data_IF_380996113240
#
_entry.id   IF_380996113240
#
_cell.length_a   1.000
_cell.length_b   1.000
_cell.length_c   1.000
_cell.angle_alpha   90.00
_cell.angle_beta   90.00
_cell.angle_gamma   90.00
#
_symmetry.space_group_name_H-M   'P 1'
#
loop_
_entity.id
_entity.type
_entity.pdbx_description
1 polymer ?
#
# COMPACT_ATOMS: atom_id res chain seq x y z
N UNK A 1 -2.59 -4.76 16.77
CA UNK A 1 -1.18 -4.06 17.49
C UNK A 1 -0.10 -4.29 16.30
N UNK A 2 0.76 -3.30 15.96
CA UNK A 2 1.37 -3.42 15.11
C UNK A 2 3.11 -3.23 15.82
N UNK A 3 4.02 -4.43 15.74
CA UNK A 3 5.39 -4.16 16.14
C UNK A 3 6.23 -3.92 14.94
N UNK A 4 7.20 -3.65 14.67
CA UNK A 4 8.33 -3.36 13.65
C UNK A 4 9.56 -4.25 14.33
N UNK A 5 10.11 -5.35 13.43
CA UNK A 5 11.01 -5.89 14.24
C UNK A 5 12.49 -5.36 13.20
N UNK A 6 13.43 -4.23 13.63
CA UNK A 6 13.89 -3.60 12.44
C UNK A 6 15.67 -4.85 12.33
N UNK A 7 15.39 -5.46 12.82
CA UNK A 7 16.49 -6.38 13.25
C UNK A 7 16.15 -7.45 11.68
N UNK A 8 15.18 -7.70 11.39
CA UNK A 8 15.25 -8.30 10.10
C UNK A 8 14.12 -7.74 9.35
N UNK A 9 13.87 -6.67 9.46
CA UNK A 9 13.10 -6.25 8.24
C UNK A 9 11.44 -6.37 8.18
N UNK A 10 11.02 -6.89 9.11
CA UNK A 10 9.91 -7.52 9.67
C UNK A 10 9.14 -7.02 10.29
N UNK A 11 7.66 -6.28 9.74
CA UNK A 11 6.40 -5.45 10.06
C UNK A 11 5.50 -6.48 10.71
N UNK A 12 5.35 -6.93 11.45
CA UNK A 12 4.41 -7.63 12.56
C UNK A 12 2.88 -6.67 12.79
N UNK A 13 1.76 -7.34 12.39
CA UNK A 13 0.61 -6.55 12.48
C UNK A 13 -0.02 -7.97 13.58
N UNK A 14 -0.82 -7.79 14.33
CA UNK A 14 -1.92 -8.74 14.81
C UNK A 14 -3.05 -8.11 15.12
N UNK A 15 -4.05 -8.40 14.58
CA UNK A 15 -5.67 -8.49 14.53
C UNK A 15 -6.03 -9.60 15.26
N UNK A 16 -7.31 -9.06 15.91
CA UNK A 16 -7.69 -9.97 16.73
C UNK A 16 -9.85 -9.89 16.39
N UNK A 17 -10.28 -11.43 16.53
CA UNK A 17 -11.60 -11.12 16.04
C UNK A 17 -12.39 -12.18 17.49
N UNK A 18 -13.37 -11.41 18.06
CA UNK A 18 -14.00 -12.42 19.31
C UNK A 18 -13.62 -13.40 20.30
N UNK A 19 -12.29 -12.87 20.74
CA UNK A 19 -10.84 -13.05 21.63
C UNK A 19 -9.93 -11.97 21.67
N UNK A 20 -9.71 -11.74 23.28
CA UNK A 20 -8.69 -10.75 23.47
C UNK A 20 -7.25 -11.66 23.41
N UNK A 21 -6.01 -11.14 23.85
CA UNK A 21 -4.75 -11.35 23.39
C UNK A 21 -4.28 -11.08 24.90
N UNK A 22 -4.20 -11.76 25.75
CA UNK A 22 -2.95 -11.14 26.94
C UNK A 22 -1.67 -10.47 26.42
N UNK A 23 -0.98 -9.39 27.52
CA UNK A 23 0.23 -9.35 27.27
C UNK A 23 1.73 -10.69 27.18
N UNK A 24 1.39 -11.32 27.95
CA UNK A 24 1.74 -12.66 28.11
C UNK A 24 1.99 -13.94 27.28
N UNK A 25 0.64 -13.86 26.38
CA UNK A 25 0.64 -14.44 25.60
C UNK A 25 1.20 -13.92 24.14
N UNK A 26 0.80 -12.69 24.00
CA UNK A 26 1.09 -11.76 23.00
C UNK A 26 3.06 -12.01 22.53
N UNK A 27 3.60 -11.70 24.17
CA UNK A 27 4.88 -11.85 24.28
C UNK A 27 5.52 -13.16 23.95
N UNK A 28 4.41 -14.43 24.05
CA UNK A 28 4.80 -15.57 23.68
C UNK A 28 5.21 -15.69 22.25
N UNK A 29 3.81 -15.22 21.50
CA UNK A 29 3.29 -15.27 20.05
C UNK A 29 4.56 -14.91 19.32
N UNK A 30 5.30 -13.77 19.71
CA UNK A 30 5.93 -12.23 19.14
C UNK A 30 7.59 -13.60 19.39
N UNK A 31 8.26 -14.28 20.24
CA UNK A 31 9.34 -14.85 20.56
C UNK A 31 9.22 -16.09 19.54
N UNK A 32 7.84 -16.82 19.18
CA UNK A 32 8.01 -17.72 18.22
C UNK A 32 8.16 -17.39 16.91
N UNK A 33 7.70 -15.99 16.73
CA UNK A 33 8.27 -15.20 14.93
C UNK A 33 10.01 -14.96 14.79
N UNK A 34 10.47 -15.43 15.72
CA UNK A 34 12.31 -14.85 15.68
C UNK A 34 12.61 -15.79 14.45
N UNK A 35 11.88 -17.05 14.69
CA UNK A 35 12.29 -18.14 13.03
C UNK A 35 11.74 -18.16 11.62
N UNK A 36 10.53 -16.87 11.71
CA UNK A 36 10.33 -16.19 10.67
C UNK A 36 11.42 -14.79 10.58
N UNK A 37 11.18 -14.24 10.95
CA UNK A 37 12.09 -13.50 10.85
C UNK A 37 13.56 -13.04 10.53
N UNK A 38 14.20 -14.63 10.96
CA UNK A 38 15.68 -14.75 10.08
C UNK A 38 15.36 -15.62 9.52
N UNK A 39 14.28 -16.08 8.78
CA UNK A 39 14.09 -16.99 7.49
C UNK A 39 13.81 -15.49 6.26
N UNK A 40 13.32 -14.16 6.73
CA UNK A 40 12.45 -13.25 6.14
C UNK A 40 14.00 -12.27 5.97
N UNK A 41 15.19 -12.23 6.87
CA UNK A 41 16.36 -10.75 6.37
C UNK A 41 16.68 -10.82 5.12
N UNK A 42 16.75 -11.43 4.30
CA UNK A 42 17.54 -11.55 3.01
C UNK A 42 16.30 -10.50 2.43
N UNK A 43 14.80 -10.65 2.62
CA UNK A 43 14.13 -9.40 2.03
C UNK A 43 13.83 -7.99 2.04
N UNK A 44 13.92 -6.98 1.46
CA UNK A 44 14.35 -5.78 1.35
C UNK A 44 12.96 -5.31 2.09
N UNK A 45 12.00 -5.92 2.14
CA UNK A 45 10.48 -5.67 3.03
C UNK A 45 9.89 -6.72 3.30
N UNK A 46 8.98 -6.98 4.24
CA UNK A 46 8.56 -7.91 4.52
C UNK A 46 7.54 -7.64 5.58
N UNK A 47 6.19 -8.22 5.15
CA UNK A 47 4.83 -7.79 5.98
C UNK A 47 4.41 -9.28 6.22
N UNK A 48 3.80 -8.88 7.66
CA UNK A 48 3.02 -10.35 8.24
C UNK A 48 1.85 -10.34 9.59
N UNK A 49 0.68 -10.17 8.65
CA UNK A 49 -0.22 -10.13 9.18
C UNK A 49 -0.43 -11.71 9.97
N UNK A 50 -0.96 -11.60 11.25
CA UNK A 50 -1.35 -12.66 12.13
C UNK A 50 -3.16 -12.31 12.47
N UNK A 51 -4.18 -12.87 12.00
CA UNK A 51 -5.55 -12.95 12.60
C UNK A 51 -6.04 -13.86 13.86
N UNK A 52 -6.30 -13.62 14.41
CA UNK A 52 -6.63 -14.65 15.06
C UNK A 52 -7.89 -14.33 15.87
N UNK A 53 -8.81 -15.94 15.27
CA UNK A 53 -10.29 -15.31 15.56
C UNK A 53 -10.86 -17.04 16.70
N UNK A 54 -11.67 -15.75 17.40
CA UNK A 54 -12.39 -17.28 18.84
C UNK A 54 -13.46 -17.82 17.97
N UNK A 55 -13.87 -18.85 17.82
CA UNK A 55 -15.08 -19.27 17.21
C UNK A 55 -16.26 -19.58 18.42
N UNK A 56 -17.06 -18.95 19.27
CA UNK A 56 -18.01 -19.64 20.25
C UNK A 56 -18.87 -20.62 20.38
N UNK A 57 -19.09 -20.79 19.13
CA UNK A 57 -20.42 -21.58 18.74
C UNK A 57 -19.15 -23.32 18.73
N UNK A 58 -18.11 -23.63 18.45
CA UNK A 58 -17.37 -24.73 18.68
C UNK A 58 -16.54 -24.86 19.35
N UNK A 59 -16.28 -23.38 20.22
CA UNK A 59 -15.10 -23.31 21.25
C UNK A 59 -13.68 -23.54 20.66
N UNK A 60 -12.96 -22.97 19.44
CA UNK A 60 -12.17 -22.91 19.02
C UNK A 60 -11.48 -22.12 18.24
N UNK A 61 -10.35 -21.66 18.69
CA UNK A 61 -9.47 -20.96 17.74
C UNK A 61 -9.19 -21.09 16.55
N UNK A 62 -9.22 -20.17 15.48
CA UNK A 62 -8.79 -19.85 14.50
C UNK A 62 -7.73 -19.23 13.61
N UNK A 63 -6.31 -19.66 13.59
CA UNK A 63 -5.29 -18.56 13.47
C UNK A 63 -4.87 -18.01 11.67
N UNK A 64 -4.87 -17.36 11.12
CA UNK A 64 -4.07 -17.10 9.51
C UNK A 64 -3.08 -16.05 9.55
N UNK A 65 -2.27 -16.77 9.15
CA UNK A 65 -1.49 -15.56 8.88
C UNK A 65 -1.00 -15.56 6.96
N UNK A 66 -0.64 -14.18 6.86
CA UNK A 66 -0.52 -13.63 5.57
C UNK A 66 1.22 -12.69 5.56
N UNK A 67 1.92 -13.28 5.18
CA UNK A 67 3.44 -13.04 4.59
C UNK A 67 3.71 -12.68 3.11
N UNK A 68 3.64 -11.24 2.92
CA UNK A 68 3.99 -10.52 2.02
C UNK A 68 5.39 -10.08 1.78
N UNK A 69 6.02 -11.00 0.95
CA UNK A 69 7.38 -10.68 0.60
C UNK A 69 7.40 -9.86 -1.32
N UNK A 70 8.76 -9.57 -1.91
CA UNK A 70 8.23 -9.13 -2.73
C UNK A 70 8.66 -10.35 -4.07
N UNK A 71 7.13 -9.85 -4.71
CA UNK A 71 6.88 -10.94 -5.88
C UNK A 71 6.00 -12.09 -5.07
N UNK A 72 6.15 -12.39 -3.94
CA UNK A 72 4.68 -13.22 -3.82
C UNK A 72 4.17 -13.05 -2.61
N UNK A 73 2.93 -13.66 -1.60
CA UNK A 73 2.30 -13.80 -1.33
C UNK A 73 2.12 -15.05 -0.14
N UNK A 74 2.38 -15.51 0.96
CA UNK A 74 2.37 -17.41 1.47
C UNK A 74 1.02 -16.63 2.09
N UNK A 75 0.63 -17.46 2.75
CA UNK A 75 -0.60 -17.41 3.26
C UNK A 75 -0.89 -19.24 3.90
N UNK A 76 -1.28 -19.11 4.82
CA UNK A 76 -1.04 -20.22 6.29
C UNK A 76 -2.22 -20.23 7.24
N UNK A 77 -2.98 -21.61 7.67
CA UNK A 77 -4.28 -21.34 8.61
C UNK A 77 -3.72 -22.88 9.27
N UNK A 78 -4.33 -22.33 10.73
CA UNK A 78 -4.50 -23.44 11.42
C UNK A 78 -5.66 -23.39 12.52
N UNK A 79 -6.47 -24.25 12.97
CA UNK A 79 -7.28 -24.46 14.11
C UNK A 79 -7.28 -25.44 15.38
N UNK A 80 -7.54 -25.03 16.10
CA UNK A 80 -7.41 -25.81 17.37
C UNK A 80 -8.51 -25.07 18.30
N UNK A 81 -8.53 -26.21 19.91
CA UNK A 81 -9.18 -25.43 21.05
C UNK A 81 -8.11 -24.44 22.03
N UNK A 82 -7.46 -24.80 21.09
CA UNK A 82 -6.26 -23.83 22.37
C UNK A 82 -5.63 -22.71 21.40
N UNK A 83 -5.32 -21.18 21.62
CA UNK A 83 -5.22 -20.11 20.52
C UNK A 83 -3.72 -20.27 19.90
N UNK A 84 -2.72 -20.92 20.96
CA UNK A 84 -1.05 -21.10 21.14
C UNK A 84 -1.19 -22.52 19.93
N UNK A 85 -1.64 -23.46 20.46
CA UNK A 85 -1.77 -24.72 19.73
C UNK A 85 -2.12 -24.25 17.86
N UNK A 86 -2.84 -23.72 17.96
CA UNK A 86 -3.17 -23.19 16.45
C UNK A 86 -2.04 -21.80 15.60
N UNK A 87 -1.91 -20.95 17.04
CA UNK A 87 -0.62 -20.72 16.07
C UNK A 87 0.54 -20.98 16.39
N UNK A 88 1.14 -21.93 17.43
CA UNK A 88 2.05 -22.57 16.61
C UNK A 88 2.40 -23.44 15.17
N UNK A 89 0.89 -24.28 14.92
CA UNK A 89 0.40 -24.99 13.70
C UNK A 89 0.89 -23.89 12.72
N UNK A 90 0.29 -22.84 12.87
CA UNK A 90 0.01 -21.87 11.88
C UNK A 90 1.56 -21.72 11.56
N UNK A 91 2.55 -20.83 12.45
CA UNK A 91 3.64 -20.33 12.28
C UNK A 91 4.53 -21.14 11.83
N UNK A 92 4.69 -22.49 12.34
CA UNK A 92 5.47 -23.81 11.29
C UNK A 92 5.24 -24.22 10.23
N UNK A 93 3.77 -24.08 9.43
CA UNK A 93 3.61 -23.70 8.34
C UNK A 93 3.86 -22.54 7.51
N UNK A 94 3.92 -21.56 7.87
CA UNK A 94 4.50 -20.70 7.39
C UNK A 94 6.10 -21.00 7.00
N UNK A 95 6.94 -21.18 7.58
CA UNK A 95 8.19 -21.22 8.07
C UNK A 95 8.22 -22.57 6.74
N UNK A 96 7.77 -23.39 6.53
CA UNK A 96 8.21 -24.31 5.50
C UNK A 96 7.83 -24.06 4.56
N UNK A 97 6.54 -23.33 4.21
CA UNK A 97 6.21 -22.66 2.75
C UNK A 97 6.95 -21.52 2.25
N UNK A 98 7.68 -20.81 3.67
CA UNK A 98 8.86 -19.85 2.82
C UNK A 98 10.04 -20.65 2.68
N UNK A 99 10.57 -21.98 3.53
CA UNK A 99 11.47 -22.13 3.18
C UNK A 99 11.55 -23.12 1.68
N UNK A 100 10.29 -23.58 1.42
CA UNK A 100 10.32 -24.03 -0.14
C UNK A 100 10.59 -22.69 -1.00
N UNK A 101 9.71 -21.70 -0.70
CA UNK A 101 9.99 -20.29 -1.89
C UNK A 101 11.20 -20.09 -1.95
N UNK A 102 12.38 -20.55 -0.89
CA UNK A 102 13.56 -20.01 -0.66
C UNK A 102 14.22 -20.83 -1.55
N UNK A 103 13.74 -22.46 -1.81
CA UNK A 103 14.50 -23.42 -2.49
C UNK A 103 14.03 -23.23 -4.00
N UNK A 104 12.93 -22.67 -4.28
CA UNK A 104 12.70 -22.56 -5.73
C UNK A 104 12.07 -21.20 -5.90
N UNK A 105 13.10 -20.15 -6.14
CA UNK A 105 12.56 -18.84 -6.02
C UNK A 105 12.25 -18.74 -7.54
N UNK A 106 11.17 -17.90 -7.45
CA UNK A 106 10.32 -17.86 -9.40
C UNK A 106 11.39 -16.38 -9.63
N UNK A 107 12.08 -16.79 -9.97
CA UNK A 107 13.62 -15.43 -10.42
C UNK A 107 12.92 -14.75 -11.49
N UNK A 108 11.69 -15.06 -11.84
CA UNK A 108 11.15 -14.00 -12.20
C UNK A 108 10.06 -12.96 -11.74
N UNK A 109 9.15 -13.56 -10.77
CA UNK A 109 8.32 -12.78 -9.73
C UNK A 109 9.22 -12.09 -8.71
N UNK A 110 10.54 -12.57 -8.45
CA UNK A 110 11.55 -11.80 -7.69
C UNK A 110 12.15 -10.74 -8.18
N UNK A 111 12.90 -11.26 -10.27
CA UNK A 111 13.50 -9.46 -10.94
C UNK A 111 12.31 -8.59 -11.06
N UNK A 112 10.84 -9.05 -10.85
CA UNK A 112 10.11 -8.07 -11.12
C UNK A 112 9.98 -6.77 -9.92
N UNK A 113 9.89 -8.13 -9.20
CA UNK A 113 9.44 -7.06 -7.72
C UNK A 113 11.07 -6.10 -7.37
N UNK A 114 12.20 -6.84 -7.29
CA UNK A 114 13.79 -6.25 -7.31
C UNK A 114 13.60 -5.00 -7.86
N UNK A 115 12.99 -5.25 -9.10
CA UNK A 115 13.33 -4.17 -10.36
C UNK A 115 12.11 -3.58 -9.78
N UNK A 116 11.19 -3.27 -9.22
CA UNK A 116 9.97 -2.45 -8.50
C UNK A 116 10.64 -1.75 -7.38
N UNK A 117 11.28 -1.94 -6.53
CA UNK A 117 11.92 -1.92 -4.93
C UNK A 117 13.28 -1.01 -5.70
N UNK A 118 14.21 -1.06 -6.57
CA UNK A 118 15.17 -0.22 -7.41
C UNK A 118 14.88 0.87 -8.13
N UNK A 119 13.45 0.87 -8.70
CA UNK A 119 13.24 2.27 -9.40
C UNK A 119 12.43 3.06 -8.58
N UNK A 120 12.22 2.54 -7.16
CA UNK A 120 11.54 3.78 -6.31
C UNK A 120 12.94 4.19 -5.62
N UNK A 121 13.79 3.44 -5.37
CA UNK A 121 14.87 4.31 -4.65
C UNK A 121 15.58 5.64 -4.37
N UNK A 122 14.97 6.14 -5.42
CA UNK A 122 15.68 7.68 -5.79
C UNK A 122 14.92 8.41 -5.90
N UNK A 123 13.46 8.45 -5.67
CA UNK A 123 12.52 9.42 -5.95
C UNK A 123 11.64 9.93 -4.43
N UNK A 124 12.88 11.33 -3.69
CA UNK A 124 12.27 11.45 -2.35
C UNK A 124 11.18 12.67 -2.57
N UNK A 125 10.53 12.33 -1.53
CA UNK A 125 9.41 13.06 -1.08
C UNK A 125 9.62 14.72 -0.41
N UNK A 126 8.71 15.46 -0.99
CA UNK A 126 9.21 16.52 -0.65
C UNK A 126 8.43 17.00 1.07
N UNK A 127 8.34 18.10 1.37
CA UNK A 127 8.07 17.81 2.81
C UNK A 127 6.64 17.85 2.82
N UNK A 128 5.85 17.01 3.61
CA UNK A 128 4.01 17.42 4.06
C UNK A 128 3.75 19.12 3.83
N UNK A 129 2.80 18.79 3.13
CA UNK A 129 1.56 20.31 3.08
C UNK A 129 1.18 20.67 3.84
N UNK A 130 0.76 21.94 4.00
CA UNK A 130 0.09 22.29 5.65
C UNK A 130 -1.70 21.72 5.13
N UNK A 131 -1.68 21.05 6.20
CA UNK A 131 -3.29 20.36 5.88
C UNK A 131 -4.45 21.60 5.95
N UNK A 132 -4.12 22.54 6.52
CA UNK A 132 -5.35 23.12 6.37
C UNK A 132 -5.33 24.08 5.57
N UNK A 133 -4.81 24.63 4.26
CA UNK A 133 -5.53 25.46 3.41
C UNK A 133 -5.76 24.04 2.64
N UNK A 134 -4.95 22.86 2.19
CA UNK A 134 -6.26 21.82 2.26
C UNK A 134 -7.40 21.42 2.15
N UNK A 135 -7.30 21.29 3.25
CA UNK A 135 -8.97 20.93 3.88
C UNK A 135 -9.77 21.81 3.93
N UNK A 136 -9.59 23.29 3.70
CA UNK A 136 -9.98 24.50 3.39
C UNK A 136 -10.58 24.41 2.08
N UNK A 137 -10.13 24.14 0.77
CA UNK A 137 -10.03 24.03 -0.24
C UNK A 137 -11.48 23.18 -0.59
N UNK A 138 -10.70 21.66 0.36
CA UNK A 138 -11.52 20.68 -0.38
C UNK A 138 -13.01 21.12 0.30
N UNK A 139 -13.47 21.56 1.82
CA UNK A 139 -14.81 22.36 2.11
C UNK A 139 -15.59 23.09 1.47
N UNK A 140 -14.85 23.47 0.60
CA UNK A 140 -15.22 24.87 -0.80
C UNK A 140 -15.77 24.10 -1.56
N UNK A 141 -15.01 22.74 -2.11
CA UNK A 141 -15.38 22.22 -3.54
C UNK A 141 -14.11 23.25 -4.76
N UNK A 142 -13.12 23.95 -3.95
CA UNK A 142 -12.03 25.01 -4.88
C UNK A 142 -11.14 23.89 -5.40
N UNK A 143 -11.42 22.82 -5.98
CA UNK A 143 -9.84 21.81 -6.35
C UNK A 143 -9.04 22.85 -7.12
N UNK A 144 -9.11 24.05 -7.91
CA UNK A 144 -7.95 25.27 -8.41
C UNK A 144 -7.07 25.20 -6.81
N UNK A 145 -7.54 25.37 -5.66
CA UNK A 145 -6.89 25.94 -4.34
C UNK A 145 -6.10 24.49 -3.97
N UNK A 146 -7.11 23.51 -4.13
CA UNK A 146 -6.39 22.23 -3.30
C UNK A 146 -5.04 21.59 -4.17
N UNK A 147 -4.87 22.03 -5.70
CA UNK A 147 -4.26 21.79 -6.74
C UNK A 147 -2.86 22.65 -6.46
N UNK A 148 -3.55 23.91 -6.42
CA UNK A 148 -2.49 25.02 -6.02
C UNK A 148 -1.24 24.57 -4.49
N UNK A 149 -2.01 24.31 -3.62
CA UNK A 149 -1.31 23.94 -2.79
C UNK A 149 -0.48 22.63 -2.22
N UNK A 150 -0.62 22.27 -3.39
CA UNK A 150 0.36 20.50 -3.74
C UNK A 150 1.70 21.20 -4.90
N UNK A 151 1.49 22.18 -5.14
CA UNK A 151 2.76 22.56 -6.39
C UNK A 151 3.80 22.23 -6.32
N UNK A 152 4.54 21.80 -4.56
CA UNK A 152 5.30 21.42 -4.34
C UNK A 152 5.59 19.89 -4.77
N UNK A 153 4.68 18.75 -4.88
CA UNK A 153 4.51 17.46 -5.22
C UNK A 153 4.24 17.11 -6.62
N UNK A 154 4.49 18.43 -7.79
CA UNK A 154 4.11 18.15 -9.19
C UNK A 154 5.24 16.88 -9.89
N UNK A 155 6.53 17.19 -9.67
CA UNK A 155 7.29 16.63 -10.23
C UNK A 155 8.07 15.44 -9.18
N UNK A 156 7.66 15.17 -7.95
CA UNK A 156 7.26 14.06 -7.57
C UNK A 156 6.48 13.10 -7.53
N UNK A 157 4.76 13.75 -8.08
CA UNK A 157 3.72 13.09 -8.64
C UNK A 157 4.40 12.22 -9.97
N UNK A 158 4.82 13.39 -10.62
CA UNK A 158 5.67 13.09 -12.18
C UNK A 158 6.12 11.84 -12.25
N UNK A 159 7.09 12.01 -11.14
CA UNK A 159 8.35 10.93 -11.34
C UNK A 159 7.15 9.49 -10.55
N UNK A 160 6.67 9.46 -9.52
CA UNK A 160 6.18 8.75 -9.21
C UNK A 160 5.09 7.71 -10.47
N UNK A 161 4.21 8.41 -11.11
CA UNK A 161 3.26 7.76 -11.87
C UNK A 161 4.29 7.23 -12.96
N UNK A 162 5.06 8.16 -13.44
CA UNK A 162 6.13 7.22 -14.24
C UNK A 162 6.73 5.76 -14.34
N UNK A 163 7.11 5.87 -12.85
CA UNK A 163 7.34 4.65 -12.47
C UNK A 163 6.46 3.67 -12.29
N UNK A 164 5.00 3.52 -12.20
CA UNK A 164 4.03 3.04 -11.68
C UNK A 164 3.54 2.51 -13.32
N UNK A 165 3.65 3.50 -13.59
CA UNK A 165 3.50 3.21 -15.26
C UNK A 165 4.42 1.70 -16.01
N UNK A 166 5.16 2.20 -15.73
CA UNK A 166 6.13 0.79 -15.89
C UNK A 166 6.07 -0.29 -15.30
N UNK A 167 5.26 -0.24 -14.61
CA UNK A 167 4.86 -1.78 -13.71
C UNK A 167 3.78 -2.37 -14.15
N UNK A 168 3.09 -1.64 -15.42
CA UNK A 168 1.75 -1.70 -16.32
C UNK A 168 1.64 -1.65 -17.40
N UNK A 169 2.22 -2.83 -18.44
CA UNK A 169 2.92 -2.31 -19.49
C UNK A 169 1.46 -2.28 -20.73
N UNK A 170 -0.03 -2.55 -20.09
CA UNK A 170 -0.90 -1.70 -20.84
C UNK A 170 -1.28 -0.54 -20.50
N UNK A 171 -0.94 -0.14 -19.60
CA UNK A 171 -0.90 2.15 -19.58
C UNK A 171 0.05 2.05 -20.15
N UNK A 172 1.50 1.26 -20.39
CA UNK A 172 2.83 1.98 -20.87
C UNK A 172 2.62 2.16 -22.58
N UNK A 173 1.80 0.73 -23.09
CA UNK A 173 1.46 1.00 -24.81
C UNK A 173 0.51 1.94 -24.96
N UNK A 174 -0.45 2.80 -24.14
CA UNK A 174 -1.32 3.52 -23.88
C UNK A 174 -0.50 4.86 -24.02
N UNK A 175 0.78 5.23 -23.17
CA UNK A 175 1.50 6.32 -23.30
C UNK A 175 1.86 6.96 -24.46
N UNK A 176 1.22 7.74 -25.58
CA UNK A 176 1.61 8.23 -26.31
C UNK A 176 0.79 8.33 -27.34
N UNK A 177 -0.19 7.09 -27.29
CA UNK A 177 -1.51 6.80 -28.36
C UNK A 177 -2.90 7.69 -27.54
N UNK A 178 -3.29 8.33 -27.14
CA UNK A 178 -4.08 9.44 -26.21
C UNK A 178 -4.27 9.21 -25.01
N UNK A 179 -3.02 8.79 -23.87
CA UNK A 179 -2.70 8.42 -22.92
C UNK A 179 -1.44 9.61 -22.31
N UNK A 180 -1.71 10.65 -21.51
CA UNK A 180 -0.38 11.51 -21.25
C UNK A 180 -0.48 11.18 -19.79
N UNK A 181 1.18 11.26 -19.36
CA UNK A 181 1.57 10.99 -18.10
C UNK A 181 0.94 12.50 -17.46
N UNK A 182 1.06 13.27 -17.74
CA UNK A 182 0.10 14.66 -17.27
C UNK A 182 -1.57 14.13 -16.79
N UNK A 183 -1.75 13.53 -17.39
CA UNK A 183 -3.71 13.20 -17.23
C UNK A 183 -3.33 12.03 -16.30
N UNK A 184 -2.79 11.09 -15.68
CA UNK A 184 -2.41 10.22 -14.71
C UNK A 184 -2.04 11.08 -13.56
N UNK A 185 -0.99 12.14 -13.84
CA UNK A 185 -0.68 13.21 -12.70
C UNK A 185 -2.30 13.81 -12.52
N UNK A 186 -2.71 14.40 -13.11
CA UNK A 186 -4.18 15.08 -12.77
C UNK A 186 -5.10 14.36 -12.21
N UNK A 187 -5.47 13.20 -12.88
CA UNK A 187 -6.46 11.78 -12.05
C UNK A 187 -5.91 11.96 -10.74
N UNK A 188 -4.66 11.64 -9.77
CA UNK A 188 -4.40 11.47 -9.07
C UNK A 188 -5.03 12.25 -7.74
N UNK A 189 -4.40 13.96 -8.64
CA UNK A 189 -5.13 15.27 -7.58
C UNK A 189 -6.53 14.95 -7.61
N UNK A 190 -7.11 14.65 -8.31
CA UNK A 190 -8.57 14.74 -8.82
C UNK A 190 -9.18 13.63 -7.65
N UNK A 191 -8.63 12.34 -7.38
CA UNK A 191 -8.61 11.49 -6.55
C UNK A 191 -8.04 11.79 -4.81
N UNK A 192 -7.09 12.29 -5.10
CA UNK A 192 -7.01 12.80 -3.64
C UNK A 192 -7.71 13.94 -3.00
N UNK A 193 -8.39 15.13 -3.91
CA UNK A 193 -9.10 15.58 -3.90
C UNK A 193 -10.48 15.30 -3.23
N UNK A 194 -11.21 14.38 -3.91
CA UNK A 194 -12.40 13.65 -3.29
C UNK A 194 -12.38 13.08 -2.31
N UNK A 195 -11.29 12.29 -2.07
CA UNK A 195 -11.01 11.58 -0.88
C UNK A 195 -10.15 12.38 0.31
N UNK A 196 -9.94 13.41 0.32
CA UNK A 196 -8.98 14.13 1.49
C UNK A 196 -9.97 14.05 2.40
N UNK A 197 -11.40 13.77 2.79
CA UNK A 197 -11.69 13.69 3.92
C UNK A 197 -11.85 12.38 4.48
N UNK A 198 -11.08 11.46 3.59
CA UNK A 198 -11.36 9.75 4.12
C UNK A 198 -9.50 9.91 4.50
N UNK A 199 -8.69 10.36 4.61
CA UNK A 199 -7.37 10.43 4.91
C UNK A 199 -7.01 9.95 6.18
N UNK A 200 -6.34 9.13 6.46
CA UNK A 200 -6.13 8.79 7.63
C UNK A 200 -4.74 10.10 8.54
N UNK A 201 -4.79 10.88 9.39
CA UNK A 201 -4.03 11.57 9.76
C UNK A 201 -2.94 11.25 10.62
N UNK A 202 -2.64 9.39 10.73
CA UNK A 202 -1.55 9.27 11.14
C UNK A 202 -0.81 8.62 9.91
N UNK A 203 -1.11 8.93 8.70
CA UNK A 203 -0.11 8.62 7.38
C UNK A 203 0.47 9.81 6.76
N UNK A 204 1.70 9.72 6.74
CA UNK A 204 2.68 10.60 5.98
C UNK A 204 1.47 11.41 4.45
N UNK A 205 1.68 12.27 4.17
CA UNK A 205 0.52 12.46 2.76
C UNK A 205 0.94 12.22 1.75
N UNK A 206 2.67 12.30 1.75
CA UNK A 206 2.88 11.50 0.36
C UNK A 206 2.92 9.93 0.63
N UNK A 207 2.55 9.48 1.67
CA UNK A 207 2.29 7.75 1.45
C UNK A 207 0.83 7.61 1.37
N UNK A 208 -0.03 8.52 1.44
CA UNK A 208 -1.35 8.16 1.38
C UNK A 208 -1.15 8.57 -0.75
N UNK A 209 -0.79 9.89 -0.86
CA UNK A 209 -0.60 10.22 -2.49
C UNK A 209 -0.27 8.98 -3.09
N UNK A 210 0.88 8.11 -2.89
CA UNK A 210 1.36 6.67 -3.72
C UNK A 210 0.66 5.97 -3.84
N UNK A 211 -0.37 5.58 -2.51
CA UNK A 211 -1.43 4.65 -2.51
C UNK A 211 -2.42 4.93 -3.89
N UNK A 212 -2.76 6.38 -4.04
CA UNK A 212 -3.79 7.01 -4.62
C UNK A 212 -3.26 6.67 -6.32
N UNK A 213 -1.87 6.92 -6.54
CA UNK A 213 -1.48 6.69 -7.97
C UNK A 213 -1.71 5.07 -8.40
N UNK A 214 -1.28 4.06 -7.87
CA UNK A 214 -1.99 2.83 -7.95
C UNK A 214 -3.52 2.87 -8.71
N UNK A 215 -4.33 3.27 -7.48
CA UNK A 215 -5.32 3.50 -8.06
C UNK A 215 -6.40 4.13 -8.96
N UNK A 216 -5.60 5.42 -9.19
CA UNK A 216 -5.70 6.21 -10.61
C UNK A 216 -5.08 6.07 -11.89
N UNK A 217 -4.16 4.85 -11.74
CA UNK A 217 -3.53 4.14 -12.83
C UNK A 217 -4.57 3.09 -13.48
N UNK A 218 -4.94 2.31 -12.18
CA UNK A 218 -6.45 1.35 -12.75
C UNK A 218 -7.44 1.92 -12.91
N UNK A 219 -7.71 2.98 -12.51
CA UNK A 219 -9.24 3.69 -13.22
C UNK A 219 -9.01 4.37 -14.36
N UNK A 220 -7.96 4.77 -15.13
CA UNK A 220 -7.54 5.23 -16.41
C UNK A 220 -7.55 3.93 -17.38
N UNK A 221 -7.13 2.74 -16.66
CA UNK A 221 -6.82 1.37 -17.66
C UNK A 221 -8.30 1.13 -18.07
N UNK A 222 -9.32 0.95 -16.69
CA UNK A 222 -10.41 0.75 -17.05
C UNK A 222 -11.70 1.26 -17.62
N UNK A 223 -11.47 2.82 -17.50
CA UNK A 223 -12.54 3.96 -18.47
C UNK A 223 -11.65 4.41 -18.52
N UNK A 224 -10.55 4.72 -20.12
CA UNK A 224 -9.52 5.62 -20.41
C UNK A 224 -10.10 6.58 -20.79
N UNK A 225 -11.21 6.86 -21.55
CA UNK A 225 -12.33 8.23 -22.21
C UNK A 225 -12.89 8.94 -20.66
N UNK A 226 -13.54 8.41 -19.87
CA UNK A 226 -13.98 9.08 -18.64
C UNK A 226 -12.95 9.76 -18.40
N UNK A 227 -11.80 9.30 -17.48
CA UNK A 227 -10.52 9.56 -17.42
C UNK A 227 -9.90 10.71 -17.57
N UNK A 228 -9.95 10.58 -18.80
CA UNK A 228 -9.20 11.69 -20.28
C UNK A 228 -10.42 13.02 -20.32
N UNK A 229 -11.34 13.04 -20.38
CA UNK A 229 -12.12 13.88 -20.30
C UNK A 229 -11.96 14.61 -19.02
N UNK A 230 -12.28 14.17 -17.96
CA UNK A 230 -11.94 14.68 -16.20
C UNK A 230 -10.61 15.37 -16.26
N UNK A 231 -9.31 14.52 -16.28
CA UNK A 231 -8.19 15.06 -16.84
C UNK A 231 -7.99 16.60 -17.49
N UNK A 232 -8.96 16.28 -18.66
CA UNK A 232 -8.59 17.59 -19.91
C UNK A 232 -9.40 18.70 -19.06
N UNK A 233 -10.29 18.27 -18.27
CA UNK A 233 -11.63 19.38 -18.25
C UNK A 233 -10.42 19.95 -16.30
N UNK A 234 -10.37 19.41 -16.17
CA UNK A 234 -9.19 19.64 -14.98
C UNK A 234 -8.37 20.57 -15.43
N UNK A 235 -7.41 20.69 -16.50
CA UNK A 235 -6.30 21.46 -16.90
C UNK A 235 -6.74 22.72 -17.63
N UNK A 236 -7.82 22.43 -18.05
CA UNK A 236 -8.51 24.04 -18.88
C UNK A 236 -8.82 24.99 -17.51
N UNK A 237 -9.93 23.79 -16.60
CA UNK A 237 -10.01 24.85 -15.30
C UNK A 237 -8.56 25.77 -15.01
N UNK A 238 -7.49 25.28 -15.15
CA UNK A 238 -6.13 25.70 -14.32
C UNK A 238 -5.67 26.60 -15.33
N UNK A 239 -6.47 26.62 -16.86
CA UNK A 239 -5.24 27.46 -17.77
C UNK A 239 -6.04 28.52 -17.75
N UNK A 240 -7.45 28.83 -17.63
CA UNK A 240 -8.55 29.82 -17.96
C UNK A 240 -7.96 30.83 -16.53
N UNK A 241 -7.40 32.00 -16.62
CA UNK A 241 -7.72 32.99 -15.56
C UNK A 241 -9.05 32.89 -14.91
N UNK A 242 -9.38 32.97 -13.92
CA UNK A 242 -10.39 33.20 -13.11
C UNK A 242 -9.96 35.07 -13.19
N UNK A 243 -11.05 35.57 -14.27
CA UNK A 243 -11.46 36.72 -14.15
C UNK A 243 -12.14 37.46 -12.77
N UNK A 244 -11.36 38.17 -12.18
CA UNK A 244 -11.64 38.67 -10.85
C UNK A 244 -12.50 39.94 -11.20
N UNK A 245 -13.22 39.93 -10.87
CA UNK A 245 -14.21 40.93 -11.01
C UNK A 245 -14.56 41.87 -9.56
#
# INVERSE_FOLDING_TARGET
MHYVDDRYHLNVEFDTKQCELPDDELTRMQRSLEQIGEAVKHFPSSDLGIMCIHHPRSNAYHVEAKLKLPGQTLFTSDWDAYLDSAFQRCVRKLARKLEAAKANPDRQAGRVAERRAELDRDIVAPTDPDAGPLGEAVRRGDYLAFRNALLGYEDWIRKRVGRWVQRYPEAQAQIGRGLAIGDLVEEVYLNAFERYGQRPDEIPFHSWLDDLIDLSVRSMLRDPDEGRENASFARTLRETPLETK
#
